data_IF_369365440565
#
_entry.id   IF_369365440565
#
_cell.length_a   1.000
_cell.length_b   1.000
_cell.length_c   1.000
_cell.angle_alpha   90.00
_cell.angle_beta   90.00
_cell.angle_gamma   90.00
#
_symmetry.space_group_name_H-M   'P 1'
#
loop_
_entity.id
_entity.type
_entity.pdbx_description
1 polymer ?
#
# COMPACT_ATOMS: atom_id res chain seq x y z
N UNK A 1 6.05 -6.34 9.56
CA UNK A 1 6.00 -4.78 9.02
C UNK A 1 6.89 -4.79 7.51
N UNK A 2 6.10 -4.94 6.55
CA UNK A 2 7.20 -4.70 5.20
C UNK A 2 7.82 -5.83 4.79
N UNK A 3 8.46 -6.83 5.69
CA UNK A 3 9.14 -7.93 5.25
C UNK A 3 10.59 -7.75 4.77
N UNK A 4 10.98 -6.18 4.60
CA UNK A 4 12.18 -5.68 3.78
C UNK A 4 13.16 -5.60 5.26
N UNK A 5 14.69 -5.62 5.03
CA UNK A 5 15.42 -5.31 5.77
C UNK A 5 15.65 -3.42 6.05
N UNK A 6 15.33 -3.24 7.29
CA UNK A 6 15.82 -1.76 7.41
C UNK A 6 17.01 -1.39 7.62
N UNK A 7 17.10 -0.07 6.76
CA UNK A 7 18.66 0.30 7.24
C UNK A 7 18.64 1.40 7.81
N UNK A 8 19.47 1.04 9.27
CA UNK A 8 19.31 1.44 10.49
C UNK A 8 20.51 2.00 10.85
N UNK A 9 20.48 3.64 11.07
CA UNK A 9 21.55 4.53 12.18
C UNK A 9 23.13 3.95 11.12
N UNK A 10 24.30 4.19 12.16
CA UNK A 10 25.90 3.22 10.93
C UNK A 10 25.31 2.35 9.42
N UNK A 11 24.44 1.72 9.52
CA UNK A 11 23.94 1.09 8.24
C UNK A 11 23.36 1.38 7.35
N UNK A 12 22.86 3.12 7.84
CA UNK A 12 22.25 3.93 5.96
C UNK A 12 23.46 4.62 5.53
N UNK A 13 24.61 4.17 5.31
CA UNK A 13 25.64 5.18 4.76
C UNK A 13 24.85 5.60 3.10
N UNK A 14 25.22 6.53 2.69
CA UNK A 14 24.97 7.19 1.80
C UNK A 14 25.57 5.96 0.05
N UNK A 15 26.55 5.34 0.08
CA UNK A 15 26.73 4.67 -0.43
C UNK A 15 25.42 3.38 -0.65
N UNK A 16 25.13 2.66 0.45
CA UNK A 16 24.28 2.06 0.66
C UNK A 16 22.80 2.33 0.43
N UNK A 17 22.02 3.66 1.09
CA UNK A 17 21.22 4.42 0.17
C UNK A 17 21.12 4.19 -0.98
N UNK A 18 21.97 5.15 -1.56
CA UNK A 18 22.00 5.58 -3.35
C UNK A 18 21.58 3.80 -4.08
N UNK A 19 22.69 2.92 -3.50
CA UNK A 19 22.22 1.70 -4.40
C UNK A 19 20.98 1.15 -4.03
N UNK A 20 20.47 0.53 -2.86
CA UNK A 20 19.09 0.36 -2.94
C UNK A 20 17.76 1.07 -3.46
N UNK A 21 18.02 2.50 -2.89
CA UNK A 21 17.57 3.50 -4.36
C UNK A 21 17.30 3.16 -5.57
N UNK A 22 18.16 2.87 -6.23
CA UNK A 22 17.96 2.37 -7.69
C UNK A 22 17.16 0.96 -7.96
N UNK A 23 16.73 0.33 -6.67
CA UNK A 23 16.23 -0.96 -7.10
C UNK A 23 14.89 -0.99 -6.46
N UNK A 24 14.60 0.25 -5.38
CA UNK A 24 13.46 0.09 -4.68
C UNK A 24 12.28 0.62 -5.33
N UNK A 25 10.77 -0.38 -5.39
CA UNK A 25 9.79 0.86 -6.16
C UNK A 25 9.54 1.43 -4.87
N UNK A 26 9.54 1.39 -3.71
CA UNK A 26 8.68 2.48 -2.45
C UNK A 26 9.91 2.85 -1.48
N UNK A 27 10.11 3.97 -0.84
CA UNK A 27 11.28 4.30 0.10
C UNK A 27 10.59 5.01 1.25
N UNK A 28 10.11 4.38 2.54
CA UNK A 28 10.20 4.80 3.58
C UNK A 28 11.23 5.78 4.28
N UNK A 29 11.21 7.04 4.63
CA UNK A 29 12.31 7.64 5.61
C UNK A 29 11.96 7.96 6.41
N UNK A 30 12.03 7.93 7.85
CA UNK A 30 11.76 7.99 9.33
C UNK A 30 13.06 8.73 9.61
N UNK A 31 12.89 9.70 9.35
CA UNK A 31 14.19 10.27 9.78
C UNK A 31 13.58 12.33 9.95
N UNK A 32 14.58 12.66 10.46
CA UNK A 32 14.76 14.17 10.94
C UNK A 32 15.14 15.26 9.62
N UNK A 33 13.99 16.02 9.38
CA UNK A 33 13.80 17.31 8.53
C UNK A 33 14.88 18.27 8.75
N UNK A 34 16.14 18.71 8.09
CA UNK A 34 16.99 19.93 8.50
C UNK A 34 15.76 21.30 7.80
N UNK A 35 15.33 21.89 8.20
CA UNK A 35 14.62 23.20 8.13
C UNK A 35 15.80 23.90 7.36
N UNK A 36 17.13 24.13 8.06
CA UNK A 36 18.04 24.95 7.56
C UNK A 36 18.51 24.40 6.61
N UNK A 37 19.02 23.25 6.28
CA UNK A 37 19.41 22.73 4.99
C UNK A 37 18.58 22.02 3.64
N UNK A 38 17.37 22.42 4.11
CA UNK A 38 16.41 22.02 2.69
C UNK A 38 16.75 20.90 2.79
N UNK A 39 17.07 19.78 3.39
CA UNK A 39 17.89 18.57 3.53
C UNK A 39 17.00 17.40 3.73
N UNK A 40 16.80 16.18 3.78
CA UNK A 40 16.66 15.12 5.09
C UNK A 40 17.99 14.41 5.10
N UNK A 41 18.33 14.23 6.48
CA UNK A 41 18.86 13.99 7.07
C UNK A 41 19.09 12.46 7.81
N UNK A 42 19.25 11.65 6.83
CA UNK A 42 19.49 9.98 6.92
C UNK A 42 20.69 9.66 7.98
N UNK A 43 21.40 10.35 8.53
CA UNK A 43 22.20 9.70 9.61
C UNK A 43 22.83 11.04 9.80
N UNK A 44 22.74 11.47 10.88
CA UNK A 44 23.37 12.58 11.41
C UNK A 44 24.85 11.42 12.00
N UNK A 45 25.89 11.85 11.14
CA UNK A 45 27.31 11.38 11.23
C UNK A 45 27.46 11.90 12.59
N UNK A 46 28.69 11.12 13.21
CA UNK A 46 29.29 11.91 14.22
C UNK A 46 29.45 13.30 14.68
N UNK A 47 28.45 14.16 14.31
CA UNK A 47 28.36 15.03 14.49
C UNK A 47 28.32 16.01 15.64
N UNK A 48 28.35 15.35 16.20
CA UNK A 48 27.52 15.41 18.04
C UNK A 48 28.28 16.02 18.77
N UNK A 49 29.98 15.43 18.75
CA UNK A 49 31.01 15.79 19.85
C UNK A 49 32.44 16.85 19.29
N UNK A 50 32.23 17.44 18.20
CA UNK A 50 33.39 18.32 17.72
C UNK A 50 33.07 20.20 17.90
N UNK A 51 31.67 20.40 18.49
CA UNK A 51 31.24 21.72 18.66
C UNK A 51 31.05 22.32 20.19
N UNK A 52 31.83 21.31 21.02
CA UNK A 52 31.80 21.82 22.56
C UNK A 52 33.15 22.34 22.86
N UNK A 53 33.88 23.18 21.78
CA UNK A 53 35.10 24.49 22.35
C UNK A 53 34.93 26.02 21.74
N UNK A 54 34.42 26.72 22.61
CA UNK A 54 34.84 27.83 22.24
C UNK A 54 33.78 28.67 21.21
N UNK A 55 33.15 29.32 22.60
CA UNK A 55 33.10 30.74 23.26
C UNK A 55 31.94 30.95 23.73
N UNK A 56 32.22 31.71 25.12
CA UNK A 56 31.42 32.42 25.81
C UNK A 56 30.56 33.37 25.98
N UNK A 57 29.36 33.11 26.11
CA UNK A 57 28.21 34.20 27.19
C UNK A 57 26.65 34.43 26.34
N UNK A 58 26.30 34.10 27.51
CA UNK A 58 24.52 34.66 27.46
C UNK A 58 23.46 33.61 27.39
N UNK A 59 22.61 33.53 28.48
CA UNK A 59 21.36 32.78 28.51
C UNK A 59 21.89 31.20 28.33
N UNK A 60 22.19 30.83 29.16
CA UNK A 60 22.16 29.36 29.81
C UNK A 60 20.52 28.94 30.48
N UNK A 61 19.44 29.21 29.59
CA UNK A 61 18.64 27.99 30.32
C UNK A 61 18.92 26.58 30.01
N UNK A 62 18.76 26.26 31.47
CA UNK A 62 19.01 24.78 31.43
C UNK A 62 17.54 24.22 31.16
N UNK A 63 18.00 23.30 30.18
CA UNK A 63 16.88 21.85 29.47
C UNK A 63 17.54 20.92 30.53
N UNK A 64 16.04 20.50 31.59
CA UNK A 64 16.45 19.29 32.53
C UNK A 64 17.04 18.24 30.84
N UNK A 65 17.73 16.84 31.48
CA UNK A 65 18.01 16.07 30.97
C UNK A 65 17.17 14.84 31.35
N UNK A 66 15.74 15.14 30.75
CA UNK A 66 14.69 14.44 30.59
C UNK A 66 13.89 14.92 29.52
N UNK A 67 14.73 13.74 28.65
CA UNK A 67 13.79 13.56 26.91
C UNK A 67 12.47 13.32 27.37
N UNK A 68 11.60 14.22 27.05
CA UNK A 68 10.16 12.93 27.42
C UNK A 68 10.08 11.75 26.90
N UNK A 69 9.66 10.73 27.08
CA UNK A 69 9.77 9.43 26.08
C UNK A 69 8.58 9.94 25.58
N UNK A 70 7.47 10.76 25.55
CA UNK A 70 6.54 10.64 25.31
C UNK A 70 6.31 10.92 23.55
N UNK A 71 7.31 11.69 22.87
CA UNK A 71 7.32 11.80 21.24
C UNK A 71 7.48 10.36 20.48
N UNK A 72 8.37 9.72 21.00
CA UNK A 72 8.16 8.44 20.24
C UNK A 72 7.51 7.44 20.57
N UNK A 73 6.60 6.77 21.68
CA UNK A 73 5.29 6.21 21.77
C UNK A 73 4.23 6.67 20.79
N UNK A 74 3.95 8.20 20.64
CA UNK A 74 3.34 8.90 20.34
C UNK A 74 3.50 8.03 18.07
N UNK A 75 4.80 8.68 18.02
CA UNK A 75 4.95 8.10 16.90
C UNK A 75 5.27 6.92 16.17
N UNK A 76 5.33 5.89 17.26
CA UNK A 76 5.15 4.31 17.21
C UNK A 76 3.66 3.90 16.79
N UNK A 77 2.68 4.84 17.68
CA UNK A 77 1.19 4.43 17.69
C UNK A 77 0.95 4.76 15.89
N UNK A 78 1.10 6.29 15.64
CA UNK A 78 1.19 6.68 14.34
C UNK A 78 1.70 5.95 12.92
N UNK A 79 2.85 5.06 13.24
CA UNK A 79 3.28 4.09 12.23
C UNK A 79 2.80 3.06 11.92
N UNK A 80 2.33 2.54 13.13
CA UNK A 80 1.36 1.26 13.16
C UNK A 80 0.30 1.56 12.78
N UNK A 81 -0.49 2.71 13.18
CA UNK A 81 -1.57 2.40 11.91
C UNK A 81 -1.73 3.17 11.02
N UNK A 82 -1.31 4.03 10.50
CA UNK A 82 0.07 4.05 8.96
C UNK A 82 -0.27 2.88 7.87
N UNK A 83 0.99 2.15 8.44
CA UNK A 83 0.95 0.69 7.78
C UNK A 83 0.09 -0.35 7.83
N UNK A 84 -0.84 -0.35 9.16
CA UNK A 84 -1.95 -1.04 8.98
C UNK A 84 -2.96 -0.58 8.41
N UNK A 85 -3.21 0.99 7.84
CA UNK A 85 -4.23 1.03 6.89
C UNK A 85 -3.46 0.60 5.61
N UNK A 86 -2.23 1.15 5.57
CA UNK A 86 -1.47 0.56 3.83
C UNK A 86 -1.71 -1.01 3.43
N UNK A 87 -1.70 -1.52 4.42
CA UNK A 87 -1.48 -3.08 4.44
C UNK A 87 -2.82 -3.80 3.91
N UNK A 88 -4.23 -2.79 4.32
CA UNK A 88 -5.63 -2.77 3.96
C UNK A 88 -5.37 -2.46 2.75
N UNK A 89 -4.82 -1.96 1.99
CA UNK A 89 -4.65 -0.85 0.28
C UNK A 89 -5.25 0.14 0.40
N UNK A 90 -5.46 0.99 1.99
CA UNK A 90 -5.94 2.22 1.58
C UNK A 90 -4.23 3.26 1.14
N UNK A 91 -4.78 4.28 0.49
CA UNK A 91 -4.25 4.87 -0.08
C UNK A 91 -3.11 5.98 0.98
N UNK A 92 -2.01 6.24 0.75
CA UNK A 92 -1.35 6.98 1.67
C UNK A 92 -1.83 8.17 2.58
N UNK A 93 -2.60 8.99 1.89
CA UNK A 93 -2.91 10.22 1.83
C UNK A 93 -4.36 9.88 3.40
N UNK A 94 -5.33 9.15 3.14
CA UNK A 94 -6.18 8.37 3.68
C UNK A 94 -5.50 7.61 4.83
N UNK A 95 -4.50 6.59 4.39
CA UNK A 95 -3.91 5.98 5.79
C UNK A 95 -3.44 7.20 6.89
N UNK A 96 -2.23 7.96 6.33
CA UNK A 96 -1.93 9.19 7.18
C UNK A 96 -2.95 10.16 7.82
N UNK A 97 -4.09 10.30 7.39
CA UNK A 97 -5.03 11.07 8.40
C UNK A 97 -5.87 9.84 9.02
N UNK A 98 -6.01 8.42 8.67
CA UNK A 98 -6.39 8.02 9.57
C UNK A 98 -5.81 7.07 10.73
N UNK A 99 -4.39 7.30 10.58
CA UNK A 99 -3.53 7.16 11.26
C UNK A 99 -3.31 8.68 12.67
N UNK A 100 -3.61 9.85 11.85
CA UNK A 100 -3.00 11.11 12.30
C UNK A 100 -4.55 11.06 13.53
N UNK A 101 -5.77 10.98 13.27
CA UNK A 101 -6.76 10.53 13.90
C UNK A 101 -6.24 9.89 15.34
N UNK A 102 -5.94 8.31 14.99
CA UNK A 102 -5.87 7.71 15.70
C UNK A 102 -5.17 8.13 17.09
N UNK A 103 -4.21 9.03 16.65
CA UNK A 103 -3.03 9.65 17.89
C UNK A 103 -3.87 10.65 18.61
N UNK A 104 -4.97 11.79 17.85
CA UNK A 104 -5.45 12.34 18.15
C UNK A 104 -6.14 12.00 19.16
N UNK A 105 -6.96 11.37 18.78
CA UNK A 105 -7.82 10.42 19.57
C UNK A 105 -7.11 9.51 21.33
N UNK A 106 -5.81 9.28 20.90
CA UNK A 106 -5.43 8.92 22.22
C UNK A 106 -5.33 10.03 23.46
N UNK A 107 -6.12 9.92 24.49
CA UNK A 107 -5.83 10.98 25.41
C UNK A 107 -4.95 11.51 25.84
N UNK A 108 -3.66 10.69 26.01
CA UNK A 108 -2.61 11.27 26.27
C UNK A 108 -1.69 11.71 25.04
N UNK A 109 -2.15 11.78 23.84
CA UNK A 109 -1.40 12.31 22.75
C UNK A 109 -2.15 13.18 22.09
N UNK A 110 -3.20 13.93 22.53
CA UNK A 110 -4.39 14.64 21.31
C UNK A 110 -3.44 16.07 20.71
N UNK A 111 -2.71 16.58 21.54
CA UNK A 111 -1.99 17.59 21.49
C UNK A 111 -1.18 17.48 20.04
N UNK A 112 -1.52 18.44 19.16
CA UNK A 112 -0.82 18.80 18.05
C UNK A 112 0.67 18.74 18.11
N UNK A 113 1.15 18.64 18.73
CA UNK A 113 2.77 18.09 18.69
C UNK A 113 3.13 16.72 17.93
N UNK A 114 1.75 15.62 18.46
CA UNK A 114 2.21 14.18 18.50
C UNK A 114 1.79 13.64 17.00
N UNK A 115 1.34 14.75 16.25
CA UNK A 115 0.38 14.02 15.30
C UNK A 115 0.62 14.66 13.60
N UNK A 116 0.64 16.48 14.37
CA UNK A 116 0.56 17.28 13.27
C UNK A 116 1.92 17.52 12.57
N UNK A 117 3.20 17.32 13.00
CA UNK A 117 4.53 17.07 12.51
C UNK A 117 4.74 16.13 10.98
N UNK A 118 4.07 15.67 10.78
CA UNK A 118 3.81 14.49 9.72
C UNK A 118 3.31 15.06 8.15
N UNK A 119 3.95 15.17 6.78
CA UNK A 119 3.90 15.35 5.99
C UNK A 119 4.16 14.65 5.08
N UNK A 120 3.20 14.87 4.05
CA UNK A 120 3.13 13.33 2.58
C UNK A 120 3.81 14.40 1.49
N UNK A 121 4.87 13.87 0.98
CA UNK A 121 5.68 14.94 -0.07
C UNK A 121 5.22 13.36 -1.53
N UNK A 122 4.57 14.05 -2.50
CA UNK A 122 4.72 13.32 -3.71
C UNK A 122 3.30 12.89 -4.28
N UNK A 123 3.02 11.89 -5.08
CA UNK A 123 1.78 11.42 -5.25
C UNK A 123 0.68 10.25 -4.41
N UNK A 124 -0.19 10.42 -3.81
CA UNK A 124 -1.24 9.24 -3.22
C UNK A 124 -0.98 8.24 -3.71
N UNK A 125 -0.27 7.66 -3.21
CA UNK A 125 -0.24 5.83 -3.84
C UNK A 125 -0.50 4.72 -2.99
N UNK A 126 -1.02 3.50 -3.23
CA UNK A 126 -0.96 2.33 -2.78
C UNK A 126 -0.12 1.32 -2.63
N UNK A 127 -0.01 1.18 -1.49
CA UNK A 127 0.80 -0.74 -1.52
C UNK A 127 0.52 -0.98 -2.05
N UNK A 128 0.96 -2.18 -3.00
CA UNK A 128 0.26 -3.08 -3.96
C UNK A 128 0.48 -4.69 -3.18
N UNK A 129 -0.12 -4.89 -2.47
CA UNK A 129 0.27 -6.30 -2.09
C UNK A 129 -0.64 -6.55 -2.93
N UNK A 130 -0.41 -7.99 -3.57
CA UNK A 130 -1.38 -8.83 -4.50
C UNK A 130 -2.37 -9.32 -3.65
N UNK A 131 -2.86 -9.46 -2.40
CA UNK A 131 -3.27 -10.02 -1.55
C UNK A 131 -4.35 -8.55 -1.05
N UNK A 132 -3.86 -7.75 -0.77
CA UNK A 132 -4.52 -6.17 0.15
C UNK A 132 -5.22 -5.79 -1.38
N UNK A 133 -4.94 -5.80 -2.45
CA UNK A 133 -5.66 -5.16 -3.75
C UNK A 133 -6.41 -6.11 -3.98
N UNK A 134 -6.83 -7.60 -3.49
CA UNK A 134 -8.32 -7.87 -3.77
C UNK A 134 -9.40 -7.67 -3.15
N UNK A 135 -8.67 -7.79 -1.14
CA UNK A 135 -9.50 -7.08 -0.45
C UNK A 135 -10.42 -6.05 -0.93
N UNK A 136 -9.60 -5.16 -0.80
CA UNK A 136 -9.77 -3.48 -1.65
C UNK A 136 -10.90 -3.42 -2.69
N UNK A 137 -10.46 -4.15 -3.94
CA UNK A 137 -10.97 -4.23 -5.24
C UNK A 137 -12.46 -4.68 -4.89
N UNK A 138 -12.63 -6.02 -4.06
CA UNK A 138 -14.13 -6.31 -3.47
C UNK A 138 -14.70 -5.13 -2.89
N UNK A 139 -14.07 -4.70 -1.96
CA UNK A 139 -15.11 -3.32 -0.98
C UNK A 139 -15.20 -2.78 -2.16
N UNK A 140 -14.60 -2.05 -3.31
CA UNK A 140 -15.12 -1.41 -4.41
C UNK A 140 -16.10 -1.88 -5.14
N UNK A 141 -16.34 -3.15 -5.27
CA UNK A 141 -17.23 -3.59 -6.14
C UNK A 141 -18.11 -3.56 -5.11
N UNK A 142 -18.48 -3.78 -4.01
CA UNK A 142 -19.70 -3.75 -2.77
C UNK A 142 -20.26 -2.21 -2.51
N UNK A 143 -19.55 -1.67 -3.12
CA UNK A 143 -19.91 0.04 -2.52
C UNK A 143 -21.07 0.51 -3.46
N UNK A 144 -21.57 -0.20 -4.92
CA UNK A 144 -22.72 -0.30 -5.23
C UNK A 144 -23.48 -0.86 -4.98
N UNK A 145 -24.28 -1.60 -3.91
CA UNK A 145 -25.03 -2.72 -3.39
C UNK A 145 -26.20 -3.14 -4.67
N UNK A 146 -26.95 -2.42 -5.07
CA UNK A 146 -27.95 -2.47 -6.08
C UNK A 146 -27.00 -3.13 -7.89
N UNK A 147 -25.86 -3.19 -8.01
CA UNK A 147 -25.33 -3.44 -8.58
C UNK A 147 -24.25 -4.46 -9.10
N UNK A 148 -23.74 -4.25 -7.49
CA UNK A 148 -22.43 -5.41 -7.39
C UNK A 148 -22.18 -6.48 -7.61
N UNK A 149 -23.63 -7.21 -7.58
CA UNK A 149 -24.17 -8.77 -8.03
C UNK A 149 -23.96 -9.09 -9.24
N UNK A 150 -23.84 -8.42 -10.40
CA UNK A 150 -23.64 -8.98 -11.31
C UNK A 150 -22.34 -8.56 -12.19
N UNK A 151 -21.64 -7.58 -11.73
CA UNK A 151 -20.42 -7.36 -11.63
C UNK A 151 -19.37 -8.66 -10.88
N UNK A 152 -19.73 -8.74 -9.65
CA UNK A 152 -19.26 -10.16 -9.12
C UNK A 152 -19.88 -11.64 -9.88
N UNK A 153 -20.91 -11.47 -10.74
CA UNK A 153 -21.08 -13.02 -11.27
C UNK A 153 -20.23 -13.02 -12.69
N UNK A 154 -20.11 -11.75 -13.24
CA UNK A 154 -19.00 -11.50 -14.16
C UNK A 154 -17.61 -11.54 -13.79
N UNK A 155 -16.91 -11.40 -13.16
CA UNK A 155 -15.41 -11.40 -12.37
C UNK A 155 -15.23 -13.36 -12.14
N UNK A 156 -16.30 -13.40 -11.10
CA UNK A 156 -16.40 -15.08 -10.79
C UNK A 156 -16.35 -15.86 -12.18
N UNK A 157 -17.54 -15.22 -13.19
CA UNK A 157 -17.04 -16.17 -14.49
C UNK A 157 -15.84 -16.35 -14.99
N UNK A 158 -15.16 -14.97 -15.02
CA UNK A 158 -13.93 -15.04 -15.69
C UNK A 158 -12.66 -16.28 -15.06
N UNK A 159 -12.43 -15.66 -13.66
CA UNK A 159 -11.62 -16.73 -12.74
C UNK A 159 -12.08 -18.04 -12.63
N UNK A 160 -13.42 -18.92 -13.07
CA UNK A 160 -13.64 -20.16 -13.04
C UNK A 160 -13.63 -20.23 -14.43
N UNK A 161 -13.69 -19.63 -15.98
CA UNK A 161 -13.09 -20.22 -17.12
C UNK A 161 -11.30 -19.88 -17.30
N UNK A 162 -10.93 -19.09 -16.19
CA UNK A 162 -9.17 -19.21 -15.97
C UNK A 162 -8.98 -20.92 -15.69
N UNK A 163 -9.77 -20.73 -14.18
CA UNK A 163 -9.10 -22.13 -13.39
C UNK A 163 -9.72 -23.40 -14.42
N UNK A 164 -11.02 -23.12 -14.99
CA UNK A 164 -11.45 -24.75 -15.94
C UNK A 164 -10.27 -24.92 -16.87
N UNK A 165 -9.38 -24.01 -17.19
CA UNK A 165 -8.60 -24.23 -18.59
C UNK A 165 -6.78 -24.53 -18.19
N UNK A 166 -6.63 -24.24 -16.62
CA UNK A 166 -5.56 -24.30 -16.20
C UNK A 166 -5.40 -25.72 -15.66
N UNK A 167 -6.56 -26.44 -15.05
CA UNK A 167 -6.83 -27.77 -14.34
C UNK A 167 -7.17 -28.53 -15.91
N UNK A 168 -7.67 -28.47 -17.16
CA UNK A 168 -7.48 -28.77 -18.47
C UNK A 168 -6.06 -28.94 -19.08
N UNK A 169 -5.17 -28.22 -19.06
CA UNK A 169 -4.15 -28.04 -19.50
C UNK A 169 -3.86 -27.03 -20.17
N UNK A 170 -4.81 -26.11 -20.82
CA UNK A 170 -5.11 -25.46 -21.96
C UNK A 170 -3.83 -24.30 -22.44
N UNK A 171 -2.65 -24.31 -22.63
CA UNK A 171 -1.74 -23.37 -22.60
C UNK A 171 -2.11 -22.19 -24.17
N UNK A 172 -2.87 -22.49 -24.42
CA UNK A 172 -2.61 -21.39 -25.72
C UNK A 172 -2.77 -19.93 -25.29
N UNK A 173 -2.90 -19.22 -25.33
CA UNK A 173 -3.35 -17.69 -25.14
C UNK A 173 -4.75 -17.49 -25.15
N UNK A 174 -5.33 -16.58 -24.24
CA UNK A 174 -7.17 -16.67 -24.45
C UNK A 174 -6.94 -15.15 -24.06
N UNK A 175 -7.39 -14.14 -24.57
CA UNK A 175 -8.09 -12.70 -24.43
C UNK A 175 -9.79 -12.43 -24.57
N UNK A 176 -10.07 -11.22 -24.07
CA UNK A 176 -11.09 -10.89 -24.26
C UNK A 176 -10.99 -9.82 -24.44
N UNK A 177 -12.29 -8.48 -25.29
CA UNK A 177 -11.70 -6.83 -25.07
C UNK A 177 -12.30 -6.71 -23.41
N UNK A 178 -11.77 -5.64 -23.18
CA UNK A 178 -11.81 -4.87 -22.22
C UNK A 178 -13.51 -4.24 -22.24
N UNK A 179 -13.55 -3.82 -23.70
CA UNK A 179 -14.96 -2.84 -23.45
C UNK A 179 -16.00 -4.14 -23.71
N UNK A 180 -16.14 -5.28 -23.51
CA UNK A 180 -17.00 -6.78 -23.57
C UNK A 180 -17.07 -6.82 -22.26
N UNK A 181 -16.10 -6.29 -20.88
CA UNK A 181 -16.93 -6.89 -19.34
C UNK A 181 -16.79 -5.71 -18.82
N UNK A 182 -16.49 -4.09 -19.39
CA UNK A 182 -17.03 -3.24 -19.49
C UNK A 182 -18.66 -3.21 -19.56
N UNK A 183 -19.15 -3.37 -20.46
CA UNK A 183 -20.34 -3.46 -20.96
C UNK A 183 -21.12 -4.09 -20.16
N UNK A 184 -20.54 -5.32 -19.66
CA UNK A 184 -21.43 -6.35 -18.31
C UNK A 184 -21.27 -6.01 -17.01
N UNK A 185 -19.94 -5.19 -16.70
CA UNK A 185 -19.94 -4.78 -15.08
C UNK A 185 -20.67 -3.78 -14.95
N UNK A 186 -21.12 -3.11 -15.95
CA UNK A 186 -21.90 -1.19 -15.93
C UNK A 186 -20.90 0.07 -15.05
N UNK A 187 -21.25 0.27 -14.07
CA UNK A 187 -20.51 1.74 -13.71
C UNK A 187 -19.99 1.35 -12.46
N UNK A 188 -19.76 -0.26 -11.94
CA UNK A 188 -19.07 -0.62 -10.87
C UNK A 188 -17.80 -0.87 -11.02
N UNK A 189 -17.18 -0.15 -9.78
CA UNK A 189 -15.74 -0.24 -9.75
C UNK A 189 -14.86 -1.07 -8.77
N UNK A 190 -13.52 -1.30 -9.07
CA UNK A 190 -13.36 -2.47 -8.38
C UNK A 190 -12.67 -3.69 -9.21
N UNK A 191 -13.74 -4.35 -10.38
CA UNK A 191 -13.56 -5.62 -10.65
C UNK A 191 -12.07 -5.76 -12.06
N UNK A 192 -11.66 -4.46 -11.98
CA UNK A 192 -10.17 -4.11 -12.95
C UNK A 192 -9.18 -4.99 -12.00
N UNK A 193 -8.92 -3.87 -10.41
CA UNK A 193 -8.04 -4.64 -9.73
C UNK A 193 -8.35 -5.56 -9.44
N UNK A 194 -9.29 -6.04 -8.83
CA UNK A 194 -9.92 -7.81 -8.38
C UNK A 194 -8.90 -8.63 -10.16
N UNK A 195 -9.33 -8.30 -11.32
CA UNK A 195 -8.82 -9.48 -12.19
C UNK A 195 -7.26 -9.42 -12.14
N UNK A 196 -6.79 -7.89 -11.74
CA UNK A 196 -5.27 -7.83 -12.42
C UNK A 196 -4.35 -8.68 -10.84
N UNK A 197 -4.88 -8.41 -10.10
CA UNK A 197 -4.65 -8.81 -8.48
C UNK A 197 -3.94 -10.74 -8.45
N UNK A 198 -5.83 -11.43 -9.31
CA UNK A 198 -5.77 -12.77 -8.98
C UNK A 198 -4.84 -12.81 -10.64
N UNK A 199 -3.96 -11.98 -11.51
CA UNK A 199 -2.95 -12.24 -12.60
C UNK A 199 -4.02 -12.30 -13.90
N UNK A 200 -4.65 -11.35 -14.38
CA UNK A 200 -5.39 -10.87 -15.34
C UNK A 200 -4.66 -9.88 -15.81
N UNK A 201 -4.15 -10.20 -17.38
CA UNK A 201 -2.95 -8.54 -17.71
C UNK A 201 -4.18 -7.93 -18.74
N UNK A 202 -3.98 -6.86 -18.18
CA UNK A 202 -4.45 -5.60 -19.16
C UNK A 202 -3.64 -5.09 -20.19
N UNK A 203 -3.96 -5.56 -21.63
CA UNK A 203 -2.69 -4.35 -22.56
C UNK A 203 -3.76 -3.37 -23.14
N UNK A 204 -3.24 -2.08 -23.30
CA UNK A 204 -4.05 -0.87 -24.02
C UNK A 204 -4.39 -1.46 -25.54
N UNK A 205 -4.67 -0.35 -26.51
CA UNK A 205 -4.78 -0.63 -27.95
C UNK A 205 -3.55 -0.35 -28.45
N UNK A 206 -3.54 -1.91 -29.15
CA UNK A 206 -2.19 -1.58 -29.72
C UNK A 206 -2.16 -2.66 -31.45
N UNK A 207 -1.09 -2.16 -32.45
CA UNK A 207 -1.05 -2.98 -33.21
C UNK A 207 -2.50 -3.50 -34.09
N UNK A 208 -3.67 -3.02 -34.20
CA UNK A 208 -5.14 -3.32 -34.65
C UNK A 208 -5.78 -3.86 -33.68
N UNK A 209 -4.95 -4.32 -32.52
CA UNK A 209 -5.83 -5.30 -31.66
C UNK A 209 -6.66 -4.08 -30.82
N UNK A 210 -7.56 -4.25 -29.91
CA UNK A 210 -8.66 -2.80 -28.77
C UNK A 210 -8.07 -3.43 -27.40
N UNK A 211 -8.33 -2.65 -26.94
CA UNK A 211 -7.75 -2.67 -25.64
C UNK A 211 -8.36 -4.23 -24.91
N UNK A 212 -7.39 -4.98 -24.49
CA UNK A 212 -7.63 -6.49 -24.16
C UNK A 212 -7.12 -7.33 -22.50
N UNK A 213 -7.66 -7.86 -22.30
CA UNK A 213 -7.69 -8.74 -21.14
C UNK A 213 -7.33 -10.20 -21.18
N UNK A 214 -6.30 -10.13 -20.99
CA UNK A 214 -5.75 -11.40 -21.31
C UNK A 214 -5.55 -12.74 -19.89
N UNK A 215 -6.14 -13.94 -20.12
CA UNK A 215 -6.49 -15.00 -19.24
C UNK A 215 -4.67 -15.52 -18.78
N UNK A 216 -4.83 -15.68 -17.18
CA UNK A 216 -3.82 -16.40 -16.50
C UNK A 216 -3.59 -17.57 -17.23
N UNK A 217 -2.30 -18.30 -17.40
CA UNK A 217 -2.37 -19.33 -17.73
C UNK A 217 -1.64 -20.65 -16.59
N UNK A 218 -1.46 -19.93 -15.20
CA UNK A 218 -1.54 -20.81 -14.02
C UNK A 218 -1.86 -19.94 -12.73
N UNK A 219 -1.69 -20.93 -11.91
CA UNK A 219 -2.59 -20.55 -10.54
C UNK A 219 -1.41 -20.58 -9.76
N UNK A 220 -0.19 -19.78 -9.68
CA UNK A 220 0.51 -19.57 -8.42
C UNK A 220 0.13 -18.87 -7.23
N UNK A 221 0.56 -19.99 -5.99
CA UNK A 221 -0.28 -19.65 -4.84
C UNK A 221 -1.97 -19.78 -4.37
N UNK A 222 -2.09 -20.30 -5.57
CA UNK A 222 -4.01 -21.03 -5.29
C UNK A 222 -4.69 -19.52 -5.55
N UNK A 223 -3.92 -18.30 -6.25
CA UNK A 223 -4.93 -17.22 -6.17
C UNK A 223 -6.35 -16.60 -6.92
N UNK A 224 -6.15 -17.30 -7.88
CA UNK A 224 -7.70 -17.66 -8.28
C UNK A 224 -8.76 -18.40 -7.63
N UNK A 225 -8.05 -19.51 -7.47
CA UNK A 225 -9.05 -20.61 -6.37
C UNK A 225 -9.37 -20.03 -5.08
N UNK A 226 -8.34 -19.66 -4.77
CA UNK A 226 -9.36 -18.81 -3.14
C UNK A 226 -10.39 -16.98 -3.68
N UNK A 227 -9.86 -16.61 -4.61
CA UNK A 227 -10.61 -15.68 -5.46
C UNK A 227 -11.98 -15.81 -5.66
N UNK A 228 -12.02 -17.47 -6.46
CA UNK A 228 -13.18 -18.21 -7.09
C UNK A 228 -14.13 -18.05 -5.28
N UNK A 229 -13.53 -18.72 -4.44
CA UNK A 229 -14.08 -19.08 -3.43
C UNK A 229 -14.62 -17.68 -2.34
N UNK A 230 -14.18 -16.76 -2.56
CA UNK A 230 -14.36 -15.72 -2.07
C UNK A 230 -15.59 -14.53 -2.42
N UNK A 231 -15.82 -14.94 -4.42
CA UNK A 231 -16.84 -14.76 -5.09
C UNK A 231 -17.78 -15.62 -4.57
N UNK A 232 -18.00 -16.66 -4.70
CA UNK A 232 -18.66 -17.46 -4.66
C UNK A 232 -19.43 -17.04 -2.99
N UNK A 233 -18.86 -17.03 -2.36
CA UNK A 233 -18.79 -16.73 -0.89
C UNK A 233 -20.29 -15.25 -0.65
N UNK A 234 -19.21 -14.70 -1.42
CA UNK A 234 -20.70 -13.25 -1.49
C UNK A 234 -21.69 -13.25 -2.59
N UNK A 235 -21.70 -13.79 -3.61
CA UNK A 235 -22.74 -14.42 -3.92
C UNK A 235 -23.93 -15.46 -3.44
N UNK A 236 -23.35 -15.97 -2.88
CA UNK A 236 -24.40 -16.91 -1.79
C UNK A 236 -24.45 -18.54 -2.75
N UNK A 237 -23.58 -18.41 -3.47
CA UNK A 237 -23.38 -19.87 -4.31
C UNK A 237 -22.99 -20.89 -3.56
N UNK A 238 -21.90 -21.07 -2.36
CA UNK A 238 -21.79 -21.78 -1.81
C UNK A 238 -22.92 -22.81 -1.20
N UNK A 239 -23.36 -23.47 -2.03
CA UNK A 239 -24.22 -24.57 -1.43
C UNK A 239 -23.82 -25.85 -1.50
N UNK A 240 -24.04 -26.47 -0.04
CA UNK A 240 -23.84 -27.92 0.39
C UNK A 240 -23.48 -29.04 -1.12
N UNK A 241 -22.12 -29.02 -0.99
CA UNK A 241 -21.53 -30.25 -1.09
C UNK A 241 -21.82 -31.33 -0.27
#
# INVERSE_FOLDING_TARGET
MLQCPALLNSQASKEIVLRELGEAECIHLATHISWKLSAIVLSPGDMLDSAAQHSNTTSRMLFPEEEPEVPHMAAKILLRALYSALLQGCRIGRALNEAMQTVQHTKHFAHPINWAGYLLIGSDIRLSTKVAMTGQALCELLRTPEKCRDALRVTLHLVEKSLQRIHRGQKNAMYTTQKSIENKVGPVQGWKELLQSVGFRFEPAANGIPSSVFFPQSDPEERLTQCSASLQALLGLNGYK
#
